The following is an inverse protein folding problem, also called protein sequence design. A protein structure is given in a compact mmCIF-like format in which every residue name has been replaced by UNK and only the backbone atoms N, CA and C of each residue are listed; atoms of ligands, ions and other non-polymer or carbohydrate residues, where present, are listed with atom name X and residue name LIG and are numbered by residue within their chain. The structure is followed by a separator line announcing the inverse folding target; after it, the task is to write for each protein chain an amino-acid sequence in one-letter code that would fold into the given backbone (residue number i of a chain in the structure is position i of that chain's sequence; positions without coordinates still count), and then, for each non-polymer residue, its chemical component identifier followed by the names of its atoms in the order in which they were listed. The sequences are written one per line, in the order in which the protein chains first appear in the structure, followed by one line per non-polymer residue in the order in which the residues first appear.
data_IF_957146348148
#
_entry.id   IF_957146348148
#
_cell.length_a   1.000
_cell.length_b   1.000
_cell.length_c   1.000
_cell.angle_alpha   90.00
_cell.angle_beta   90.00
_cell.angle_gamma   90.00
#
_symmetry.space_group_name_H-M   'P 1'
#
loop_
_entity.id
_entity.type
_entity.pdbx_description
1 polymer ?
#
# COMPACT_ATOMS: atom_id res chain seq x y z
N UNK A 1 17.64 15.38 9.84
CA UNK A 1 17.37 15.19 9.76
C UNK A 1 16.76 14.37 9.42
N UNK A 2 16.99 13.75 9.45
CA UNK A 2 16.20 12.47 9.60
C UNK A 2 16.17 12.40 8.85
N UNK A 3 15.66 12.09 8.68
CA UNK A 3 15.55 11.29 8.11
C UNK A 3 14.65 10.66 8.12
N UNK A 4 13.96 10.35 7.98
CA UNK A 4 13.06 9.58 7.26
C UNK A 4 13.36 9.07 5.97
N UNK A 5 14.51 8.84 5.32
CA UNK A 5 15.20 8.32 4.48
C UNK A 5 14.54 7.39 4.26
N UNK A 6 13.52 6.44 4.92
CA UNK A 6 12.82 5.14 4.53
C UNK A 6 12.22 5.65 3.48
N UNK A 7 11.56 6.93 3.60
CA UNK A 7 10.83 7.03 2.51
C UNK A 7 10.96 7.63 1.23
N UNK A 8 12.72 7.52 0.74
CA UNK A 8 13.53 8.20 -0.22
C UNK A 8 13.02 7.08 -1.05
N UNK A 9 12.49 5.83 -0.66
CA UNK A 9 12.40 4.64 -2.38
C UNK A 9 11.57 5.28 -3.35
N UNK A 10 11.83 4.35 -5.04
CA UNK A 10 11.49 4.94 -6.04
C UNK A 10 10.26 4.64 -6.09
N UNK A 11 9.22 4.99 -6.78
CA UNK A 11 8.21 4.62 -7.00
C UNK A 11 8.63 2.90 -7.56
N UNK A 12 9.63 2.97 -8.16
CA UNK A 12 9.97 1.26 -9.12
C UNK A 12 9.95 0.26 -7.94
N UNK A 13 11.01 1.19 -6.98
CA UNK A 13 11.38 0.25 -5.90
C UNK A 13 9.89 0.12 -4.76
N UNK A 14 8.90 0.69 -4.18
CA UNK A 14 7.83 0.42 -3.93
C UNK A 14 6.98 -0.24 -4.43
N UNK A 15 7.04 -0.46 -6.11
CA UNK A 15 6.01 -1.44 -6.52
C UNK A 15 7.00 -3.05 -6.18
N UNK A 16 7.84 -2.73 -6.37
CA UNK A 16 8.44 -3.76 -6.58
C UNK A 16 8.25 -4.63 -4.92
N UNK A 17 8.28 -4.02 -3.90
CA UNK A 17 8.07 -4.52 -2.48
C UNK A 17 6.81 -5.22 -2.41
N UNK A 18 5.95 -4.46 -3.39
CA UNK A 18 4.48 -5.20 -2.98
C UNK A 18 4.04 -5.81 -3.39
N UNK A 19 5.54 -6.32 -4.61
CA UNK A 19 4.91 -7.43 -5.28
C UNK A 19 5.43 -8.57 -5.10
N UNK A 20 6.42 -8.52 -3.83
CA UNK A 20 7.26 -9.48 -3.71
C UNK A 20 6.62 -9.69 -2.41
N UNK A 21 6.07 -8.80 -1.80
CA UNK A 21 5.76 -9.28 -0.22
C UNK A 21 4.06 -9.66 -0.31
N UNK A 22 3.11 -8.77 -0.96
CA UNK A 22 1.83 -9.09 -0.66
C UNK A 22 1.20 -9.75 -1.69
N UNK A 23 1.21 -11.04 -1.34
CA UNK A 23 0.66 -12.37 -2.12
C UNK A 23 -1.01 -12.41 -2.73
N UNK A 24 -1.64 -11.65 -2.81
CA UNK A 24 -2.76 -11.21 -3.09
C UNK A 24 -2.73 -10.46 -4.24
N UNK A 25 -3.51 -10.34 -5.22
CA UNK A 25 -3.70 -9.64 -6.23
C UNK A 25 -4.28 -8.49 -6.47
N UNK A 26 -5.17 -8.98 -5.46
CA UNK A 26 -6.33 -7.45 -5.05
C UNK A 26 -5.77 -6.56 -4.55
N UNK A 27 -5.04 -7.22 -3.58
CA UNK A 27 -4.07 -6.03 -2.02
C UNK A 27 -2.90 -5.45 -2.85
N UNK A 28 -2.84 -6.46 -3.77
CA UNK A 28 -1.32 -5.46 -4.32
C UNK A 28 -2.13 -4.39 -4.93
N UNK A 29 -3.09 -4.22 -5.91
CA UNK A 29 -3.67 -3.23 -6.26
C UNK A 29 -3.98 -2.01 -5.59
N UNK A 30 -4.45 -2.51 -4.68
CA UNK A 30 -5.31 -1.82 -3.44
C UNK A 30 -3.61 -0.40 -2.34
N UNK A 31 -2.99 -1.51 -2.36
CA UNK A 31 -1.67 -0.90 -1.73
C UNK A 31 -1.16 -0.09 -2.98
N UNK A 32 -0.80 -0.21 -3.68
CA UNK A 32 -0.11 0.62 -5.04
C UNK A 32 -0.96 1.85 -5.27
N UNK A 33 -2.57 1.66 -5.93
CA UNK A 33 -3.09 2.56 -5.59
C UNK A 33 -3.23 3.51 -3.85
N UNK A 34 -2.61 3.02 -2.80
CA UNK A 34 -2.98 4.11 -1.90
C UNK A 34 -1.56 4.43 -1.64
N UNK A 35 -0.46 3.61 -1.77
CA UNK A 35 0.78 4.17 -1.75
C UNK A 35 1.42 4.82 -2.78
N UNK A 36 1.28 4.79 -3.59
CA UNK A 36 1.76 5.27 -5.32
C UNK A 36 0.84 6.34 -5.75
N UNK A 37 -0.22 6.51 -5.90
CA UNK A 37 -0.85 7.21 -6.46
C UNK A 37 -2.20 8.31 -5.12
N UNK A 38 -1.81 7.77 -3.86
CA UNK A 38 -2.52 8.58 -3.61
C UNK A 38 -3.95 8.63 -3.03
N UNK A 39 -5.01 7.34 -3.35
CA UNK A 39 -6.22 7.63 -3.12
C UNK A 39 -6.42 7.40 -1.72
N UNK A 40 -7.51 7.82 -1.56
CA UNK A 40 -8.17 8.04 -0.19
C UNK A 40 -8.57 6.41 0.27
N UNK A 41 -9.24 5.93 1.34
CA UNK A 41 -9.81 5.47 1.52
C UNK A 41 -11.26 4.94 0.69
N UNK A 42 -11.54 6.10 0.87
CA UNK A 42 -13.14 5.80 0.22
C UNK A 42 -13.31 5.61 -1.34
N UNK A 43 -11.93 6.45 -2.06
CA UNK A 43 -12.12 6.49 -2.82
C UNK A 43 -11.68 4.59 -3.33
N UNK A 44 -10.72 3.95 -2.43
CA UNK A 44 -10.44 2.79 -2.86
C UNK A 44 -11.40 1.80 -2.32
N UNK A 45 -12.25 2.39 -1.62
CA UNK A 45 -13.48 1.17 -1.84
C UNK A 45 -14.70 1.27 -2.59
N UNK A 46 -14.58 2.81 -3.25
CA UNK A 46 -15.41 2.83 -4.52
C UNK A 46 -15.08 1.96 -5.67
N UNK A 47 -13.70 2.05 -5.56
CA UNK A 47 -12.72 1.50 -6.50
C UNK A 47 -13.19 -0.08 -6.81
N UNK A 48 -12.65 -0.59 -5.91
CA UNK A 48 -12.62 -2.11 -5.44
C UNK A 48 -13.85 -2.65 -4.92
N UNK A 49 -15.10 -1.99 -4.69
CA UNK A 49 -16.32 -2.17 -4.21
C UNK A 49 -16.59 -2.94 -2.96
N UNK A 50 -15.66 -2.61 -1.75
CA UNK A 50 -15.39 -2.93 -0.41
C UNK A 50 -15.89 -1.86 0.29
N UNK A 51 -15.88 -1.72 1.28
CA UNK A 51 -16.18 -1.33 2.73
C UNK A 51 -15.12 -0.39 2.72
N UNK A 52 -15.03 0.80 3.44
CA UNK A 52 -13.92 1.59 4.24
C UNK A 52 -13.02 0.70 4.85
N UNK A 53 -13.50 0.05 6.12
CA UNK A 53 -13.36 -0.93 6.76
C UNK A 53 -12.34 -2.33 6.56
N UNK A 54 -12.98 -2.37 5.00
CA UNK A 54 -12.03 -3.52 4.83
C UNK A 54 -10.92 -3.09 4.04
N UNK A 55 -11.13 -2.14 3.38
CA UNK A 55 -9.60 -1.26 2.63
C UNK A 55 -8.86 -1.01 3.90
N UNK A 56 -9.31 -0.44 4.90
CA UNK A 56 -8.17 -0.06 6.45
C UNK A 56 -7.39 -1.05 6.55
N UNK A 57 -8.44 -2.85 6.55
CA UNK A 57 -8.00 -3.34 7.09
C UNK A 57 -6.59 -4.01 5.96
N UNK A 58 -6.81 -4.13 4.69
CA UNK A 58 -5.93 -4.41 3.90
C UNK A 58 -4.66 -3.33 3.47
N UNK A 59 -5.06 -2.21 3.94
CA UNK A 59 -3.59 -1.30 3.86
C UNK A 59 -2.80 -1.67 4.97
N UNK A 60 -3.38 -1.42 6.18
CA UNK A 60 -2.78 -1.44 7.47
C UNK A 60 -2.19 -3.04 7.67
N UNK A 61 -2.43 -3.90 7.45
CA UNK A 61 -1.71 -5.09 7.20
C UNK A 61 -0.22 -5.34 5.80
N UNK A 62 -0.67 -4.86 4.60
CA UNK A 62 -0.07 -4.72 4.08
C UNK A 62 1.61 -3.22 4.13
N UNK A 63 0.85 -2.45 5.06
CA UNK A 63 1.83 -1.27 5.40
C UNK A 63 2.90 -1.79 6.44
N UNK A 64 2.42 -2.55 7.54
CA UNK A 64 3.11 -3.39 8.44
C UNK A 64 4.15 -4.36 7.95
N UNK A 65 3.42 -5.41 6.84
CA UNK A 65 4.34 -6.19 6.17
C UNK A 65 5.31 -5.51 5.60
N UNK A 66 5.02 -4.37 5.30
CA UNK A 66 5.90 -4.30 3.75
C UNK A 66 7.06 -2.97 4.98
N UNK A 67 6.87 -2.31 5.74
CA UNK A 67 7.75 -2.03 6.91
C UNK A 67 8.72 -2.88 7.15
N UNK A 68 8.49 -3.79 7.74
CA UNK A 68 9.10 -4.95 8.44
C UNK A 68 10.15 -5.31 7.75
N UNK A 69 10.13 -4.78 6.38
CA UNK A 69 11.07 -5.12 5.35
C UNK A 69 11.69 -4.41 4.47
N UNK A 70 11.85 -3.30 5.13
CA UNK A 70 12.33 -1.88 4.98
C UNK A 70 13.33 -1.70 5.61
#
# INVERSE_FOLDING_TARGET
MVKRKEYHKSRTEIEHEIDEWILNERNRNILKRRLLDGLTYEQLAEEFEMSVRQIKNIVYKGEDKLFKHL
#
